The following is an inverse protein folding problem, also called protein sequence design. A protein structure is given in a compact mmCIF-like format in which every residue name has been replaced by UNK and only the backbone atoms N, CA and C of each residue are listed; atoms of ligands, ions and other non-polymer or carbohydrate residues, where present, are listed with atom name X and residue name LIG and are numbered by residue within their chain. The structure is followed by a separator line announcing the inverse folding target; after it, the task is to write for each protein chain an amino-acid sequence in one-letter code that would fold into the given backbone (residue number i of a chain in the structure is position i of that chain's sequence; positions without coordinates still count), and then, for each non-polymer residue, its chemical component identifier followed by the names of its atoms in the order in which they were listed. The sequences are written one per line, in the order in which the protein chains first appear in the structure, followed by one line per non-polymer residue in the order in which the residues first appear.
data_IF_305846230638
#
_entry.id   IF_305846230638
#
_cell.length_a   1.000
_cell.length_b   1.000
_cell.length_c   1.000
_cell.angle_alpha   90.00
_cell.angle_beta   90.00
_cell.angle_gamma   90.00
#
_symmetry.space_group_name_H-M   'P 1'
#
loop_
_entity.id
_entity.type
_entity.pdbx_description
1 polymer ?
#
# COMPACT_ATOMS: atom_id res chain seq x y z
N UNK A 1 -15.30 -5.12 6.62
CA UNK A 1 -13.55 -4.40 7.35
C UNK A 1 -14.59 -3.30 7.54
N UNK A 2 -13.71 -2.70 9.11
CA UNK A 2 -14.10 -1.75 10.26
C UNK A 2 -13.73 -0.51 9.75
N UNK A 3 -14.55 0.76 9.33
CA UNK A 3 -14.02 2.00 9.40
C UNK A 3 -13.89 2.41 10.70
N UNK A 4 -12.66 2.91 11.43
CA UNK A 4 -12.21 3.54 12.72
C UNK A 4 -12.58 5.39 12.07
N UNK A 5 -12.95 6.20 13.19
CA UNK A 5 -13.05 7.55 12.58
C UNK A 5 -11.30 7.86 13.68
N UNK A 6 -10.44 8.52 12.67
CA UNK A 6 -9.79 9.27 12.93
C UNK A 6 -9.46 10.47 13.11
N UNK A 7 -9.08 11.63 13.44
CA UNK A 7 -8.59 12.75 13.21
C UNK A 7 -7.02 12.98 12.63
N UNK A 8 -6.49 13.20 11.75
CA UNK A 8 -5.10 13.39 11.24
C UNK A 8 -5.18 14.40 10.50
N UNK A 9 -3.96 15.09 10.52
CA UNK A 9 -3.31 16.12 9.62
C UNK A 9 -3.24 15.88 8.38
N UNK A 10 -3.88 16.45 7.08
CA UNK A 10 -3.11 16.18 5.90
C UNK A 10 -3.24 17.32 5.06
N UNK A 11 -2.01 17.45 3.86
CA UNK A 11 -1.72 18.27 3.07
C UNK A 11 -2.83 18.60 1.60
N UNK A 12 -3.79 19.51 2.04
CA UNK A 12 -4.62 19.51 0.76
C UNK A 12 -4.71 19.54 -0.51
N UNK A 13 -3.32 19.88 -0.71
CA UNK A 13 -2.81 20.00 -2.12
C UNK A 13 -3.21 18.69 -2.65
N UNK A 14 -1.97 17.75 -1.70
CA UNK A 14 -1.46 16.45 -2.16
C UNK A 14 -3.36 15.65 -2.24
N UNK A 15 -4.25 16.04 -1.21
CA UNK A 15 -5.30 15.55 -1.61
C UNK A 15 -6.44 16.05 -2.88
N UNK A 16 -5.79 16.96 -2.84
CA UNK A 16 -6.71 18.19 -4.34
C UNK A 16 -5.50 17.25 -5.60
N UNK A 17 -4.48 16.46 -5.48
CA UNK A 17 -4.11 16.21 -6.78
C UNK A 17 -4.29 14.31 -7.08
N UNK A 18 -4.73 14.11 -5.82
CA UNK A 18 -5.49 12.74 -5.73
C UNK A 18 -6.88 12.75 -6.31
N UNK A 19 -7.81 13.80 -5.65
CA UNK A 19 -8.95 14.03 -6.44
C UNK A 19 -9.17 13.80 -7.89
N UNK A 20 -8.29 15.10 -8.20
CA UNK A 20 -8.08 15.26 -9.51
C UNK A 20 -7.93 13.98 -10.70
N UNK A 21 -6.59 13.16 -10.24
CA UNK A 21 -6.16 12.38 -11.04
C UNK A 21 -7.26 11.37 -10.53
N UNK A 22 -7.63 10.68 -9.85
CA UNK A 22 -8.35 9.78 -9.70
C UNK A 22 -9.97 9.79 -9.47
N UNK A 23 -10.38 11.04 -10.00
CA UNK A 23 -11.54 11.23 -9.95
C UNK A 23 -12.69 11.13 -8.71
N UNK A 24 -12.15 11.22 -7.71
CA UNK A 24 -12.89 10.63 -6.14
C UNK A 24 -13.55 12.33 -5.89
N UNK A 25 -14.84 12.17 -4.81
CA UNK A 25 -15.18 13.20 -4.57
C UNK A 25 -15.15 13.71 -3.64
N UNK A 26 -14.82 13.32 -2.67
CA UNK A 26 -14.48 13.35 -1.14
C UNK A 26 -13.07 12.88 -0.67
N UNK A 27 -12.37 14.05 0.25
CA UNK A 27 -11.01 13.95 0.92
C UNK A 27 -11.05 12.66 1.49
N UNK A 28 -12.23 11.69 2.09
CA UNK A 28 -12.14 10.35 2.78
C UNK A 28 -12.04 9.39 1.64
N UNK A 29 -12.32 9.83 0.68
CA UNK A 29 -12.56 8.70 -0.90
C UNK A 29 -10.90 8.94 -1.33
N UNK A 30 -10.74 9.97 -1.35
CA UNK A 30 -9.00 10.13 -1.78
C UNK A 30 -7.81 9.63 -0.25
N UNK A 31 -8.29 9.93 0.61
CA UNK A 31 -7.80 8.82 1.56
C UNK A 31 -7.65 7.65 1.10
N UNK A 32 -9.04 6.69 1.67
CA UNK A 32 -9.20 5.19 1.32
C UNK A 32 -8.36 4.88 -0.31
N UNK A 33 -8.74 5.39 -1.12
CA UNK A 33 -7.98 5.10 -2.33
C UNK A 33 -6.33 5.05 -1.79
N UNK A 34 -5.49 5.85 -0.98
CA UNK A 34 -4.54 6.39 -1.26
C UNK A 34 -3.72 5.16 -0.07
N UNK A 35 -4.64 4.95 0.86
CA UNK A 35 -4.49 3.66 1.64
C UNK A 35 -4.51 2.31 0.73
N UNK A 36 -5.76 2.05 -0.08
CA UNK A 36 -5.46 1.02 -0.71
C UNK A 36 -4.39 0.65 -1.86
N UNK A 37 -4.47 1.64 -2.13
CA UNK A 37 -3.27 1.60 -3.28
C UNK A 37 -1.66 1.65 -2.28
N UNK A 38 -1.57 1.83 -1.47
CA UNK A 38 -0.25 2.03 -0.73
C UNK A 38 -0.36 0.64 0.47
N UNK A 39 -1.08 0.32 0.80
CA UNK A 39 -1.04 -0.88 1.26
C UNK A 39 -1.30 -2.42 0.61
N UNK A 40 -0.96 -1.55 -0.65
CA UNK A 40 -1.07 -3.17 -1.44
C UNK A 40 -2.24 -3.46 -2.13
N UNK A 41 -2.50 -4.28 -2.99
CA UNK A 41 -3.75 -5.08 -3.48
C UNK A 41 -2.24 -6.17 -3.16
N UNK A 42 -2.25 -6.61 -1.56
CA UNK A 42 -1.25 -8.23 -1.34
C UNK A 42 -1.91 -8.89 -1.83
N UNK A 43 -1.69 -9.71 -3.03
CA UNK A 43 -2.21 -11.04 -3.39
C UNK A 43 -3.09 -11.52 -2.15
N UNK A 44 -3.92 -12.06 -2.05
CA UNK A 44 -4.40 -13.07 -0.93
C UNK A 44 -4.16 -14.06 -0.81
N UNK A 45 -4.10 -14.52 0.55
CA UNK A 45 -2.83 -15.35 0.91
C UNK A 45 -3.49 -17.04 0.03
N UNK A 46 -4.38 -16.67 -0.50
CA UNK A 46 -5.25 -18.18 -1.10
C UNK A 46 -4.50 -17.68 -2.93
N UNK A 47 -4.32 -16.82 -3.13
CA UNK A 47 -3.47 -16.12 -4.60
C UNK A 47 -2.27 -16.45 -4.36
N UNK A 48 -1.86 -16.54 -3.38
CA UNK A 48 -0.34 -16.66 -3.21
C UNK A 48 0.06 -18.23 -2.73
N UNK A 49 -1.17 -18.89 -2.43
CA UNK A 49 -0.89 -20.53 -2.57
C UNK A 49 -1.18 -20.80 -3.91
N UNK A 50 -2.00 -20.66 -4.51
CA UNK A 50 -2.13 -20.80 -5.79
C UNK A 50 -1.37 -20.43 -6.73
N UNK A 51 -0.33 -19.43 -6.54
CA UNK A 51 1.18 -19.46 -7.54
C UNK A 51 2.38 -20.12 -6.57
N UNK A 52 2.05 -20.47 -5.95
CA UNK A 52 3.07 -21.80 -5.29
C UNK A 52 3.51 -22.65 -6.42
N UNK A 53 4.80 -22.48 -7.17
CA UNK A 53 5.83 -23.35 -7.85
C UNK A 53 5.32 -22.59 -8.82
N UNK A 54 4.93 -21.40 -9.10
CA UNK A 54 5.15 -20.33 -10.56
C UNK A 54 6.58 -19.39 -10.50
N UNK A 55 7.40 -19.91 -9.71
CA UNK A 55 8.51 -19.02 -9.85
C UNK A 55 8.74 -17.82 -10.01
N UNK A 56 7.42 -17.02 -9.42
CA UNK A 56 7.89 -16.02 -9.75
C UNK A 56 7.99 -14.10 -8.34
N UNK A 57 8.86 -15.16 -7.83
CA UNK A 57 9.75 -14.56 -6.04
C UNK A 57 11.26 -14.01 -7.74
N UNK A 58 11.52 -12.97 -7.77
CA UNK A 58 12.94 -12.77 -8.21
C UNK A 58 13.70 -12.80 -7.19
N UNK A 59 15.06 -13.56 -7.53
CA UNK A 59 15.56 -14.10 -6.28
C UNK A 59 16.05 -13.23 -5.15
N UNK A 60 15.79 -13.40 -3.94
CA UNK A 60 15.51 -12.41 -2.69
C UNK A 60 16.90 -11.83 -2.51
N UNK A 61 17.29 -10.44 -2.33
CA UNK A 61 18.47 -9.90 -2.20
C UNK A 61 19.08 -10.89 -1.63
N UNK A 62 20.62 -10.18 -1.45
CA UNK A 62 21.62 -11.35 -0.43
C UNK A 62 21.42 -10.68 0.88
N UNK A 63 21.55 -11.52 2.24
CA UNK A 63 21.14 -11.05 3.61
C UNK A 63 22.57 -10.31 3.88
N UNK A 64 22.37 -9.05 3.99
CA UNK A 64 23.72 -7.66 4.49
C UNK A 64 23.08 -7.76 5.92
N UNK A 65 24.35 -8.15 6.52
CA UNK A 65 24.50 -7.97 8.24
C UNK A 65 24.44 -6.24 8.15
N UNK A 66 23.84 -6.31 9.26
CA UNK A 66 23.39 -4.71 9.82
C UNK A 66 24.93 -4.07 10.03
N UNK A 67 25.10 -2.93 9.21
CA UNK A 67 26.32 -1.85 9.67
C UNK A 67 26.46 -1.08 10.72
N UNK A 68 26.94 -1.68 11.48
CA UNK A 68 27.38 -1.62 12.97
C UNK A 68 27.69 -3.28 13.65
N UNK A 69 28.31 -3.87 13.55
CA UNK A 69 28.53 -4.67 14.71
C UNK A 69 30.17 -5.14 14.73
N UNK A 70 30.67 -4.20 15.06
CA UNK A 70 32.12 -4.00 15.17
C UNK A 70 32.54 -3.92 16.45
#
# INVERSE_FOLDING_TARGET
MTRSRTNIEIDDDYVAVIMRRYGVRTKTEAVDLALRHLAGQPMSQAEALRMRGAGAIASPPDDVAPRGAA
#
